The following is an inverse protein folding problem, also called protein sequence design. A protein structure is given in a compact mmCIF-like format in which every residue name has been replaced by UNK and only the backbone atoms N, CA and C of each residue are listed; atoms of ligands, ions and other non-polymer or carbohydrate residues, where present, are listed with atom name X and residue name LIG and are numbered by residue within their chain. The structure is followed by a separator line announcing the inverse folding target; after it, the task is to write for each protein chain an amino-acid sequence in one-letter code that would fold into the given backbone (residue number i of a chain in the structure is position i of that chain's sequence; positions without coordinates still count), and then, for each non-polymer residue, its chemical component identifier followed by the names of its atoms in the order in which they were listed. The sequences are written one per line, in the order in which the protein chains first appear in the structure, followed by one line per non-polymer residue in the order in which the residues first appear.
data_IF_312117360241
#
_entry.id   IF_312117360241
#
_cell.length_a   1.000
_cell.length_b   1.000
_cell.length_c   1.000
_cell.angle_alpha   90.00
_cell.angle_beta   90.00
_cell.angle_gamma   90.00
#
_symmetry.space_group_name_H-M   'P 1'
#
loop_
_entity.id
_entity.type
_entity.pdbx_description
1 polymer ?
#
# COMPACT_ATOMS: atom_id res chain seq x y z
N UNK A 1 -21.19 -12.17 -30.59
CA UNK A 1 -21.17 -13.22 -29.11
C UNK A 1 -19.38 -13.61 -29.16
N UNK A 2 -18.92 -13.93 -29.90
CA UNK A 2 -17.34 -14.77 -29.73
C UNK A 2 -16.85 -13.31 -28.91
N UNK A 3 -16.76 -11.44 -29.39
CA UNK A 3 -16.25 -10.84 -28.97
C UNK A 3 -16.40 -10.35 -28.16
N UNK A 4 -17.60 -10.92 -27.57
CA UNK A 4 -18.20 -10.60 -26.36
C UNK A 4 -17.62 -11.57 -25.20
N UNK A 5 -16.87 -12.50 -25.73
CA UNK A 5 -16.57 -13.74 -24.67
C UNK A 5 -17.97 -14.54 -24.18
N UNK A 6 -19.14 -14.66 -25.08
CA UNK A 6 -20.31 -15.34 -23.92
C UNK A 6 -20.11 -16.91 -24.91
N UNK A 7 -19.64 -16.90 -25.32
CA UNK A 7 -19.39 -18.18 -27.24
C UNK A 7 -18.02 -17.87 -27.27
N UNK A 8 -17.31 -19.48 -27.40
CA UNK A 8 -16.06 -19.70 -27.50
C UNK A 8 -15.74 -20.69 -28.42
N UNK A 9 -14.99 -20.84 -29.70
CA UNK A 9 -14.55 -21.79 -30.74
C UNK A 9 -13.84 -22.97 -30.21
N UNK A 10 -14.46 -24.10 -30.34
CA UNK A 10 -13.26 -25.30 -30.23
C UNK A 10 -13.02 -25.95 -31.53
N UNK A 11 -12.73 -27.60 -30.85
CA UNK A 11 -12.09 -28.16 -32.55
C UNK A 11 -13.51 -28.55 -33.15
N UNK A 12 -14.77 -28.60 -32.60
CA UNK A 12 -16.70 -29.31 -33.17
C UNK A 12 -17.14 -28.04 -33.07
N UNK A 13 -16.66 -26.90 -33.21
CA UNK A 13 -17.77 -25.74 -33.32
C UNK A 13 -17.78 -24.95 -32.25
N UNK A 14 -18.70 -23.70 -32.15
CA UNK A 14 -18.99 -22.46 -31.13
C UNK A 14 -19.85 -23.75 -29.73
N UNK A 15 -19.67 -23.07 -28.73
CA UNK A 15 -20.01 -23.80 -27.26
C UNK A 15 -19.99 -22.47 -26.34
N UNK A 16 -20.89 -23.00 -25.58
CA UNK A 16 -21.01 -22.04 -24.73
C UNK A 16 -20.36 -21.23 -23.81
N UNK A 17 -19.18 -19.99 -23.17
CA UNK A 17 -18.46 -19.76 -22.13
C UNK A 17 -18.88 -20.29 -20.80
N UNK A 18 -20.59 -20.26 -20.49
CA UNK A 18 -21.18 -20.22 -19.16
C UNK A 18 -22.16 -21.36 -19.59
N UNK A 19 -21.42 -22.23 -18.89
CA UNK A 19 -22.53 -23.58 -19.01
C UNK A 19 -23.20 -24.17 -17.79
N UNK A 20 -23.82 -24.57 -17.33
CA UNK A 20 -24.65 -24.46 -15.96
C UNK A 20 -24.61 -24.15 -14.72
N UNK A 21 -24.20 -22.45 -14.82
CA UNK A 21 -24.24 -21.40 -14.36
C UNK A 21 -25.53 -20.41 -13.75
N UNK A 22 -25.85 -19.68 -12.62
CA UNK A 22 -26.00 -18.34 -12.19
C UNK A 22 -25.45 -17.41 -12.60
N UNK A 23 -25.94 -16.67 -13.46
CA UNK A 23 -25.29 -15.70 -14.90
C UNK A 23 -25.13 -14.27 -14.12
N UNK A 24 -24.36 -13.49 -13.24
CA UNK A 24 -24.46 -12.48 -12.59
C UNK A 24 -23.59 -11.13 -13.92
N UNK A 25 -24.59 -10.18 -14.29
CA UNK A 25 -24.10 -8.94 -15.23
C UNK A 25 -22.80 -8.68 -14.25
N UNK A 26 -21.94 -7.76 -15.18
CA UNK A 26 -20.98 -6.92 -14.44
C UNK A 26 -21.31 -5.65 -15.45
N UNK A 27 -21.13 -4.28 -14.55
CA UNK A 27 -22.46 -3.21 -14.90
C UNK A 27 -21.29 -2.01 -14.37
N UNK A 28 -20.86 -1.08 -15.75
CA UNK A 28 -20.39 -0.36 -15.55
C UNK A 28 -20.67 0.77 -14.95
N UNK A 29 -20.23 1.95 -15.05
CA UNK A 29 -20.52 2.87 -14.03
C UNK A 29 -21.56 4.24 -14.46
N UNK A 30 -21.80 3.86 -16.20
CA UNK A 30 -22.88 4.16 -16.29
C UNK A 30 -24.49 3.62 -16.87
N UNK A 31 -24.19 2.58 -16.33
CA UNK A 31 -25.59 1.09 -16.24
C UNK A 31 -25.42 0.68 -17.26
N UNK A 32 -23.82 0.46 -18.24
CA UNK A 32 -24.06 -0.43 -19.40
C UNK A 32 -23.52 -1.83 -19.04
N UNK A 33 -24.61 -2.97 -19.34
CA UNK A 33 -23.64 -4.51 -19.32
C UNK A 33 -22.26 -4.46 -19.78
N UNK A 34 -21.49 -5.00 -19.27
CA UNK A 34 -19.98 -4.65 -20.20
C UNK A 34 -19.32 -6.05 -19.97
N UNK A 35 -19.40 -6.92 -18.83
CA UNK A 35 -19.41 -8.41 -18.71
C UNK A 35 -20.59 -9.43 -17.86
N UNK A 36 -20.41 -10.66 -17.82
CA UNK A 36 -20.57 -11.22 -17.52
C UNK A 36 -19.98 -12.17 -15.99
N UNK A 37 -20.06 -12.40 -14.57
CA UNK A 37 -19.50 -13.39 -14.02
C UNK A 37 -20.36 -14.43 -13.93
N UNK A 38 -20.38 -15.74 -13.65
CA UNK A 38 -21.00 -16.96 -13.50
C UNK A 38 -20.38 -17.86 -12.67
N UNK A 39 -21.52 -18.69 -11.53
CA UNK A 39 -21.26 -19.65 -10.57
C UNK A 39 -21.88 -20.95 -10.46
N UNK A 40 -21.40 -21.56 -10.61
CA UNK A 40 -21.93 -23.16 -10.11
C UNK A 40 -22.83 -22.78 -8.85
N UNK A 41 -23.98 -23.99 -9.04
CA UNK A 41 -24.79 -24.54 -7.91
C UNK A 41 -24.46 -25.74 -7.30
N UNK A 42 -23.56 -26.09 -8.19
CA UNK A 42 -23.16 -27.89 -7.59
C UNK A 42 -21.95 -27.43 -7.26
N UNK A 43 -20.90 -28.50 -6.72
CA UNK A 43 -19.59 -28.82 -7.00
C UNK A 43 -19.01 -28.77 -8.24
N UNK A 44 -19.00 -28.39 -8.89
CA UNK A 44 -18.21 -28.62 -10.28
C UNK A 44 -17.33 -27.19 -10.34
N UNK A 45 -16.43 -27.66 -10.64
CA UNK A 45 -14.82 -26.86 -11.07
C UNK A 45 -14.55 -26.09 -11.97
N UNK A 46 -14.34 -24.94 -12.26
CA UNK A 46 -14.11 -23.63 -11.39
C UNK A 46 -15.55 -23.35 -10.89
N UNK A 47 -15.46 -23.07 -9.70
CA UNK A 47 -16.56 -23.00 -8.84
C UNK A 47 -17.33 -21.21 -9.79
N UNK A 48 -16.24 -20.38 -10.10
CA UNK A 48 -16.72 -18.78 -10.76
C UNK A 48 -16.29 -19.27 -11.63
N UNK A 49 -16.40 -18.50 -13.00
CA UNK A 49 -15.83 -17.82 -14.27
C UNK A 49 -16.27 -16.51 -14.27
N UNK A 50 -15.45 -15.67 -14.88
CA UNK A 50 -16.12 -14.23 -15.46
C UNK A 50 -15.61 -13.84 -17.02
N UNK A 51 -16.25 -13.11 -17.62
CA UNK A 51 -15.78 -12.71 -19.17
C UNK A 51 -14.38 -12.60 -19.33
N UNK A 52 -13.75 -13.14 -20.28
CA UNK A 52 -12.77 -12.73 -20.59
C UNK A 52 -12.63 -11.03 -20.77
N UNK A 53 -11.45 -10.29 -20.70
CA UNK A 53 -11.04 -9.11 -21.19
C UNK A 53 -11.81 -9.33 -22.58
N UNK A 54 -12.21 -7.35 -23.14
CA UNK A 54 -13.04 -7.27 -24.41
C UNK A 54 -11.99 -6.02 -24.94
N UNK A 55 -13.13 -5.13 -25.91
CA UNK A 55 -12.70 -3.98 -26.43
C UNK A 55 -13.71 -2.63 -24.82
N UNK A 56 -14.69 -3.32 -24.40
CA UNK A 56 -15.17 -2.74 -23.36
C UNK A 56 -15.19 -2.93 -22.03
N UNK A 57 -14.31 -4.33 -21.93
CA UNK A 57 -14.42 -4.70 -20.19
C UNK A 57 -12.78 -5.15 -20.22
N UNK A 58 -12.14 -4.06 -18.67
CA UNK A 58 -10.92 -4.66 -17.98
C UNK A 58 -11.11 -4.83 -16.92
N UNK A 59 -10.40 -5.90 -16.52
CA UNK A 59 -11.17 -6.64 -15.09
C UNK A 59 -10.53 -5.56 -13.84
N UNK A 60 -9.26 -4.74 -14.68
CA UNK A 60 -8.16 -3.82 -13.86
C UNK A 60 -8.89 -2.51 -13.85
N UNK A 61 -10.03 -2.53 -14.10
CA UNK A 61 -10.25 -0.77 -14.16
C UNK A 61 -12.03 -1.03 -13.38
N UNK A 62 -12.45 -2.30 -13.49
CA UNK A 62 -14.19 -2.07 -13.09
C UNK A 62 -14.12 -2.94 -11.52
N UNK A 63 -15.34 -2.26 -10.71
CA UNK A 63 -15.87 -2.88 -9.77
C UNK A 63 -17.24 -3.37 -9.67
N UNK A 64 -17.62 -4.52 -9.28
CA UNK A 64 -18.94 -4.70 -9.32
C UNK A 64 -19.19 -3.86 -8.14
N UNK A 65 -20.65 -3.83 -8.68
CA UNK A 65 -21.54 -3.14 -7.86
C UNK A 65 -21.32 -1.63 -7.67
N UNK A 66 -20.68 -1.01 -8.32
CA UNK A 66 -20.14 0.47 -8.43
C UNK A 66 -21.01 1.32 -9.04
N UNK A 67 -21.81 0.94 -10.24
CA UNK A 67 -22.96 1.36 -10.61
C UNK A 67 -24.16 1.80 -9.78
N UNK A 68 -24.31 0.55 -8.99
CA UNK A 68 -24.89 0.96 -7.25
C UNK A 68 -24.55 1.81 -6.28
N UNK A 69 -23.52 1.67 -5.83
CA UNK A 69 -22.59 2.57 -4.45
C UNK A 69 -22.38 3.65 -4.88
N UNK A 70 -22.32 4.09 -6.29
CA UNK A 70 -22.12 5.72 -6.66
C UNK A 70 -23.00 6.56 -6.10
N UNK A 71 -24.42 5.89 -6.10
CA UNK A 71 -25.41 6.65 -5.48
C UNK A 71 -25.87 6.02 -4.17
N UNK A 72 -25.06 5.78 -3.62
CA UNK A 72 -25.17 5.42 -2.02
C UNK A 72 -25.59 6.65 -1.49
N UNK A 73 -25.63 6.99 0.31
CA UNK A 73 -25.88 8.16 0.79
C UNK A 73 -24.59 8.32 1.50
N UNK A 74 -23.69 7.18 1.37
CA UNK A 74 -22.29 6.66 2.70
C UNK A 74 -21.67 7.67 2.00
N UNK A 75 -20.55 8.55 2.86
CA UNK A 75 -19.51 8.98 2.27
C UNK A 75 -17.87 7.86 1.99
N UNK A 76 -18.64 6.64 2.69
CA UNK A 76 -17.82 5.21 2.51
C UNK A 76 -18.06 4.28 1.65
N UNK A 77 -17.36 3.72 0.85
CA UNK A 77 -17.59 1.88 0.31
C UNK A 77 -17.12 1.24 1.10
N UNK A 78 -17.30 0.10 0.68
CA UNK A 78 -17.63 -1.07 1.70
C UNK A 78 -16.72 -2.39 0.00
N UNK A 79 -15.22 -3.04 0.59
CA UNK A 79 -14.75 -3.58 0.03
C UNK A 79 -14.82 -4.75 -0.10
N UNK A 80 -15.31 -5.67 -0.99
CA UNK A 80 -15.59 -7.32 -0.73
C UNK A 80 -14.60 -7.80 -1.70
N UNK A 81 -14.46 -9.34 -1.07
CA UNK A 81 -13.62 -10.58 -2.11
C UNK A 81 -14.53 -10.86 -3.25
N UNK A 82 -15.60 -10.84 -2.85
CA UNK A 82 -16.80 -11.39 -4.32
C UNK A 82 -17.89 -10.60 -4.45
N UNK A 83 -18.66 -11.29 -5.67
CA UNK A 83 -19.59 -10.91 -6.02
C UNK A 83 -21.30 -11.46 -4.97
N UNK A 84 -21.14 -12.37 -4.28
CA UNK A 84 -21.92 -12.96 -3.59
C UNK A 84 -22.23 -12.02 -2.54
N UNK A 85 -20.89 -11.54 -1.50
CA UNK A 85 -21.06 -10.98 -0.34
C UNK A 85 -21.41 -9.42 -0.91
N UNK A 86 -20.83 -8.70 -2.23
CA UNK A 86 -21.94 -7.63 -2.23
C UNK A 86 -23.26 -7.87 -2.59
N UNK A 87 -23.83 -8.91 -3.13
CA UNK A 87 -24.87 -8.84 -3.40
C UNK A 87 -25.79 -9.25 -1.70
N UNK A 88 -25.24 -10.13 -1.30
CA UNK A 88 -25.92 -10.30 0.06
C UNK A 88 -25.94 -8.81 0.77
N UNK A 89 -25.03 -7.76 0.59
CA UNK A 89 -24.66 -6.61 1.62
C UNK A 89 -25.61 -5.98 0.86
N UNK A 90 -26.09 -5.45 -0.80
CA UNK A 90 -26.81 -4.58 -0.78
C UNK A 90 -28.63 -5.53 -0.45
N UNK A 91 -28.72 -7.07 -0.55
CA UNK A 91 -29.90 -7.65 0.08
C UNK A 91 -30.24 -6.84 1.98
N UNK A 92 -29.23 -6.87 1.99
CA UNK A 92 -29.61 -6.44 3.56
C UNK A 92 -29.80 -4.67 3.92
N UNK A 93 -29.17 -4.13 2.68
CA UNK A 93 -29.53 -2.96 2.82
C UNK A 93 -28.27 -1.76 2.78
N UNK A 94 -26.90 -3.14 2.67
CA UNK A 94 -25.43 -1.83 3.04
C UNK A 94 -25.13 -1.51 1.10
N UNK A 95 -25.75 -0.15 0.41
CA UNK A 95 -25.77 -0.48 -0.79
C UNK A 95 -24.24 0.15 -1.33
N UNK A 96 -23.64 0.67 -0.24
CA UNK A 96 -22.28 1.00 -0.98
C UNK A 96 -21.02 0.12 -0.80
N UNK A 97 -21.73 -1.23 -0.76
CA UNK A 97 -20.64 -2.66 -0.94
C UNK A 97 -20.53 -2.41 -2.16
N UNK A 98 -18.65 -2.54 -2.62
CA UNK A 98 -18.18 -3.54 -3.91
C UNK A 98 -17.24 -4.40 -3.51
N UNK A 99 -16.92 -5.10 -4.79
CA UNK A 99 -16.25 -6.14 -5.31
C UNK A 99 -15.10 -5.61 -6.67
N UNK A 100 -14.00 -6.65 -6.09
CA UNK A 100 -13.09 -6.77 -7.55
C UNK A 100 -14.01 -7.62 -8.59
N UNK A 101 -13.31 -7.91 -9.74
CA UNK A 101 -13.99 -8.36 -10.88
C UNK A 101 -12.95 -9.85 -11.08
N UNK A 102 -12.72 -10.13 -9.88
CA UNK A 102 -11.72 -11.46 -9.75
C UNK A 102 -10.24 -11.56 -10.37
N UNK A 103 -9.91 -10.41 -10.03
CA UNK A 103 -8.97 -10.18 -9.90
C UNK A 103 -7.85 -9.39 -8.79
N UNK A 104 -7.11 -9.46 -7.73
CA UNK A 104 -6.40 -8.99 -6.96
C UNK A 104 -6.88 -7.41 -7.32
N UNK A 105 -7.22 -6.64 -6.03
CA UNK A 105 -7.25 -5.24 -6.22
C UNK A 105 -6.08 -4.25 -6.76
N UNK A 106 -6.46 -3.86 -7.86
CA UNK A 106 -5.03 -2.79 -8.84
C UNK A 106 -5.26 -1.28 -7.99
N UNK A 107 -4.21 -0.32 -8.72
CA UNK A 107 -4.24 1.17 -8.62
C UNK A 107 -5.36 1.78 -9.46
N UNK A 108 -5.95 1.47 -10.57
CA UNK A 108 -6.94 1.76 -11.19
C UNK A 108 -8.15 1.92 -10.43
N UNK A 109 -8.29 0.40 -9.76
CA UNK A 109 -9.52 -0.20 -9.08
C UNK A 109 -9.60 1.14 -8.06
N UNK A 110 -8.25 1.45 -7.30
CA UNK A 110 -8.28 2.43 -5.84
C UNK A 110 -8.43 3.98 -6.23
N UNK A 111 -7.59 4.20 -7.27
CA UNK A 111 -8.23 5.85 -8.29
C UNK A 111 -9.53 5.91 -8.43
N UNK A 112 -10.45 4.88 -8.64
CA UNK A 112 -11.84 4.40 -9.25
C UNK A 112 -12.64 4.62 -7.78
N UNK A 113 -12.19 3.62 -6.80
CA UNK A 113 -13.03 4.32 -5.59
C UNK A 113 -12.62 5.10 -4.80
N UNK A 114 -10.98 5.86 -4.95
CA UNK A 114 -11.08 7.44 -4.35
C UNK A 114 -12.32 8.37 -5.00
N UNK A 115 -12.88 8.43 -6.26
CA UNK A 115 -13.58 9.41 -6.86
C UNK A 115 -15.30 9.65 -6.01
N UNK A 116 -15.61 8.27 -5.39
CA UNK A 116 -16.66 8.08 -5.07
C UNK A 116 -16.98 7.82 -3.51
N UNK A 117 -15.89 7.96 -2.71
CA UNK A 117 -15.47 7.93 -1.73
C UNK A 117 -14.56 8.60 -0.60
N UNK A 118 -14.39 9.01 0.58
CA UNK A 118 -13.56 9.41 1.35
C UNK A 118 -13.27 8.27 2.27
N UNK A 119 -13.71 7.41 2.83
CA UNK A 119 -13.55 6.48 3.25
C UNK A 119 -13.78 4.79 2.27
N UNK A 120 -12.84 3.77 2.81
CA UNK A 120 -12.75 2.57 2.49
C UNK A 120 -13.00 1.51 3.92
N UNK A 121 -13.85 0.80 3.52
CA UNK A 121 -14.18 -0.48 4.40
C UNK A 121 -13.70 -1.67 3.94
N UNK A 122 -12.54 -2.39 4.48
CA UNK A 122 -11.82 -3.38 3.69
C UNK A 122 -12.49 -4.40 4.59
N UNK A 123 -13.69 -5.38 3.76
CA UNK A 123 -13.80 -6.73 4.20
C UNK A 123 -12.90 -7.71 3.54
N UNK A 124 -12.34 -8.39 3.64
CA UNK A 124 -11.51 -9.92 3.26
C UNK A 124 -11.67 -11.20 4.00
N UNK A 125 -11.82 -12.00 3.49
CA UNK A 125 -11.88 -13.27 4.05
C UNK A 125 -10.87 -13.82 5.19
N UNK A 126 -10.91 -14.68 6.50
CA UNK A 126 -10.22 -14.50 7.47
C UNK A 126 -8.96 -15.76 7.54
N UNK A 127 -8.89 -15.93 5.93
CA UNK A 127 -7.98 -16.97 6.01
C UNK A 127 -6.26 -16.20 5.46
N UNK A 128 -5.85 -17.27 5.45
CA UNK A 128 -4.24 -16.68 4.78
C UNK A 128 -4.28 -16.11 3.80
N UNK A 129 -5.05 -15.86 2.92
CA UNK A 129 -5.08 -15.37 1.18
C UNK A 129 -5.66 -14.27 1.42
N UNK A 130 -6.78 -14.21 2.28
CA UNK A 130 -7.60 -12.76 2.01
C UNK A 130 -6.64 -11.65 3.37
N UNK A 131 -6.20 -12.52 4.60
CA UNK A 131 -5.00 -11.68 5.10
C UNK A 131 -3.66 -10.90 4.25
N UNK A 132 -3.40 -11.59 2.89
CA UNK A 132 -2.45 -11.19 2.23
C UNK A 132 -2.71 -10.14 1.07
N UNK A 133 -4.47 -10.86 0.69
CA UNK A 133 -4.78 -9.01 0.04
C UNK A 133 -5.28 -8.26 0.82
N UNK A 134 -5.72 -8.60 2.17
CA UNK A 134 -6.25 -6.95 2.70
C UNK A 134 -4.77 -6.01 2.94
N UNK A 135 -3.55 -7.21 3.30
CA UNK A 135 -2.31 -6.28 3.50
C UNK A 135 -1.85 -5.46 1.94
N UNK A 136 -2.36 -6.14 1.35
CA UNK A 136 -1.97 -5.45 -0.19
C UNK A 136 -2.98 -4.26 -0.65
N UNK A 137 -4.30 -4.24 -0.22
CA UNK A 137 -5.19 -3.61 -0.45
C UNK A 137 -4.87 -1.98 0.23
N UNK A 138 -4.19 -2.17 1.57
CA UNK A 138 -3.66 -1.04 2.62
C UNK A 138 -2.87 -0.70 2.08
N UNK A 139 -1.94 -1.40 1.53
CA UNK A 139 -0.43 -0.15 1.03
C UNK A 139 -0.94 0.10 -0.41
N UNK A 140 -1.86 0.02 -1.14
CA UNK A 140 -2.40 0.33 -2.23
C UNK A 140 -3.39 1.86 -1.50
N UNK A 141 -4.12 2.01 -0.69
CA UNK A 141 -4.60 2.80 -0.57
C UNK A 141 -4.16 3.85 0.61
N UNK A 142 -3.11 3.43 1.11
CA UNK A 142 -2.25 4.36 1.78
C UNK A 142 -1.61 5.21 0.49
N UNK A 143 -1.59 5.34 -0.30
CA UNK A 143 -1.10 6.43 -1.33
C UNK A 143 -1.96 7.14 -1.56
N UNK A 144 -2.80 7.20 -1.22
CA UNK A 144 -4.24 8.56 -1.17
C UNK A 144 -4.40 9.02 0.11
N UNK A 145 -5.42 9.81 -0.09
CA UNK A 145 -6.25 10.36 0.95
C UNK A 145 -7.08 9.54 1.93
N UNK A 146 -7.75 8.77 1.64
CA UNK A 146 -8.55 8.15 1.94
C UNK A 146 -8.70 7.74 3.34
N UNK A 147 -9.70 7.37 4.05
CA UNK A 147 -9.94 6.78 5.50
C UNK A 147 -9.90 5.41 5.34
N UNK A 148 -9.07 4.18 6.06
CA UNK A 148 -8.89 2.98 5.76
C UNK A 148 -9.61 2.57 6.78
N UNK A 149 -10.98 1.68 7.23
CA UNK A 149 -11.39 1.38 8.35
C UNK A 149 -11.61 -0.57 7.71
N UNK A 150 -11.09 -1.54 8.75
CA UNK A 150 -11.19 -2.60 9.00
C UNK A 150 -12.32 -2.91 10.46
N UNK A 151 -13.19 -3.85 9.83
CA UNK A 151 -13.83 -4.16 10.87
C UNK A 151 -13.73 -5.91 11.35
N UNK A 152 -14.00 -5.83 12.67
CA UNK A 152 -13.13 -7.24 13.37
C UNK A 152 -14.84 -7.89 13.05
N UNK A 153 -15.04 -8.92 11.70
CA UNK A 153 -15.57 -9.87 11.28
C UNK A 153 -15.82 -10.64 12.34
N UNK A 154 -16.92 -11.27 12.77
CA UNK A 154 -17.10 -12.69 14.08
C UNK A 154 -18.57 -13.07 13.56
N UNK A 155 -18.77 -14.27 13.69
CA UNK A 155 -20.00 -15.10 13.54
C UNK A 155 -20.23 -15.96 12.04
N UNK A 156 -19.14 -15.81 10.98
CA UNK A 156 -19.51 -16.21 10.07
C UNK A 156 -17.87 -15.86 9.23
N UNK A 157 -17.68 -17.03 8.33
CA UNK A 157 -16.32 -16.51 7.40
C UNK A 157 -16.42 -15.59 6.18
N UNK A 158 -17.68 -15.42 6.15
CA UNK A 158 -18.16 -14.07 4.96
C UNK A 158 -18.85 -12.91 5.36
N UNK A 159 -19.45 -12.21 4.64
CA UNK A 159 -20.75 -11.15 4.87
C UNK A 159 -21.75 -11.69 4.85
N UNK A 160 -21.86 -12.80 3.85
CA UNK A 160 -23.30 -13.20 3.42
C UNK A 160 -23.57 -14.50 4.93
N UNK A 161 -22.48 -15.05 5.20
CA UNK A 161 -23.13 -15.65 6.58
C UNK A 161 -23.49 -14.63 7.80
N UNK A 162 -22.31 -14.15 7.95
CA UNK A 162 -22.62 -13.34 8.96
C UNK A 162 -24.05 -12.81 9.28
N UNK A 163 -24.42 -11.90 7.80
CA UNK A 163 -25.54 -11.15 7.63
C UNK A 163 -26.99 -12.47 7.97
N UNK A 164 -27.03 -13.51 7.24
CA UNK A 164 -27.68 -14.77 7.80
C UNK A 164 -28.06 -14.94 9.31
N UNK A 165 -26.53 -15.29 9.70
CA UNK A 165 -26.56 -15.86 11.39
C UNK A 165 -27.18 -14.64 12.05
N UNK A 166 -26.69 -13.58 11.94
CA UNK A 166 -26.50 -12.46 12.83
C UNK A 166 -27.45 -11.29 12.87
N UNK A 167 -28.00 -11.17 11.08
CA UNK A 167 -28.77 -10.50 10.94
C UNK A 167 -28.07 -8.79 10.66
N UNK A 168 -28.78 -8.33 10.05
CA UNK A 168 -28.41 -6.98 9.73
C UNK A 168 -27.79 -5.96 10.81
N UNK A 169 -28.48 -5.53 11.93
CA UNK A 169 -28.34 -4.52 13.17
C UNK A 169 -26.80 -5.09 13.56
N UNK A 170 -26.65 -6.24 13.71
CA UNK A 170 -24.93 -7.01 14.43
C UNK A 170 -24.39 -6.38 13.04
N UNK A 171 -24.47 -6.66 12.17
CA UNK A 171 -23.32 -6.53 11.38
C UNK A 171 -22.93 -4.93 11.20
N UNK A 172 -24.05 -4.22 10.90
CA UNK A 172 -23.92 -3.03 11.33
C UNK A 172 -23.28 -2.65 12.32
N UNK A 173 -23.17 -3.19 13.29
CA UNK A 173 -22.54 -2.83 14.49
C UNK A 173 -21.16 -3.11 14.71
N UNK A 174 -20.74 -4.07 13.95
CA UNK A 174 -19.19 -4.44 13.44
C UNK A 174 -18.82 -3.51 12.64
N UNK A 175 -19.56 -3.47 11.60
CA UNK A 175 -18.92 -1.73 10.71
C UNK A 175 -18.63 -0.53 11.61
N UNK A 176 -19.25 0.11 12.11
CA UNK A 176 -19.19 1.34 12.94
C UNK A 176 -17.84 1.18 13.95
N UNK A 177 -17.44 -0.22 14.29
CA UNK A 177 -16.95 -0.81 15.78
C UNK A 177 -15.03 -0.80 14.31
N UNK A 178 -15.17 -0.52 13.14
CA UNK A 178 -14.55 -0.64 12.73
C UNK A 178 -13.15 -0.52 13.10
N UNK A 179 -11.83 -0.64 13.04
CA UNK A 179 -10.46 -0.29 13.42
C UNK A 179 -10.32 0.70 12.56
N UNK A 180 -8.91 1.77 12.82
CA UNK A 180 -8.09 2.06 12.27
C UNK A 180 -7.08 1.25 11.32
N UNK A 181 -6.77 1.26 10.09
CA UNK A 181 -5.30 0.59 9.97
C UNK A 181 -4.53 0.51 10.69
N UNK A 182 -3.80 1.27 11.74
CA UNK A 182 -2.86 1.48 12.30
C UNK A 182 -3.26 0.46 13.53
N UNK A 183 -4.63 0.66 14.31
CA UNK A 183 -5.13 -0.51 15.21
C UNK A 183 -5.23 -1.86 14.74
N UNK A 184 -5.36 -1.96 13.15
CA UNK A 184 -5.53 -3.55 13.07
C UNK A 184 -3.60 -3.80 12.60
N UNK A 185 -3.25 -3.16 12.58
CA UNK A 185 -1.98 -3.43 12.31
C UNK A 185 -1.33 -3.94 13.64
N UNK A 186 -1.42 -3.20 14.56
CA UNK A 186 -0.63 -3.05 15.98
C UNK A 186 -1.01 -4.26 16.36
N UNK A 187 -2.73 -4.66 16.35
CA UNK A 187 -3.41 -6.18 16.63
C UNK A 187 -2.67 -7.40 16.00
N UNK A 188 -2.81 -7.34 14.38
CA UNK A 188 -1.97 -8.31 14.21
C UNK A 188 -0.50 -8.64 14.53
N UNK A 189 0.17 -7.40 14.52
CA UNK A 189 1.45 -7.87 15.05
C UNK A 189 1.52 -8.11 16.43
N UNK A 190 0.52 -7.77 17.33
CA UNK A 190 0.72 -8.27 18.83
C UNK A 190 0.73 -9.71 18.64
N UNK A 191 -0.48 -10.39 17.70
CA UNK A 191 -0.33 -11.76 18.25
C UNK A 191 0.38 -13.06 18.09
N UNK A 192 1.82 -12.29 17.17
CA UNK A 192 3.21 -12.59 16.85
C UNK A 192 4.14 -12.59 18.10
N UNK A 193 4.07 -12.47 19.15
CA UNK A 193 4.64 -11.97 20.10
C UNK A 193 4.11 -12.40 21.78
N UNK A 194 4.88 -13.12 23.00
CA UNK A 194 4.94 -13.42 23.57
C UNK A 194 5.06 -12.30 24.74
N UNK A 195 4.14 -11.52 24.98
CA UNK A 195 4.13 -10.21 26.05
C UNK A 195 4.51 -10.98 27.29
N UNK A 196 4.38 -11.82 27.75
CA UNK A 196 4.80 -12.61 29.29
C UNK A 196 6.40 -12.58 29.38
N UNK A 197 7.22 -12.47 28.26
CA UNK A 197 8.34 -12.16 28.34
C UNK A 197 8.65 -11.09 28.05
N UNK A 198 10.07 -10.47 28.53
CA UNK A 198 11.04 -9.19 28.18
C UNK A 198 11.47 -8.68 26.81
N UNK A 199 11.62 -10.10 26.38
CA UNK A 199 12.21 -10.52 25.23
C UNK A 199 11.15 -10.25 24.06
N UNK A 200 10.06 -10.87 24.48
CA UNK A 200 8.80 -10.37 23.71
C UNK A 200 8.27 -9.29 23.34
N UNK A 201 7.80 -8.70 24.78
CA UNK A 201 7.30 -7.43 24.85
C UNK A 201 8.27 -6.57 23.78
N UNK A 202 9.95 -6.58 24.17
CA UNK A 202 10.64 -5.86 23.57
C UNK A 202 10.61 -5.29 21.69
N UNK A 203 10.41 -7.07 21.67
CA UNK A 203 10.53 -7.10 20.11
C UNK A 203 8.85 -6.68 19.41
N UNK A 204 8.02 -6.82 20.24
CA UNK A 204 6.36 -6.02 20.45
C UNK A 204 6.51 -5.09 19.92
N UNK A 205 7.39 -4.16 20.65
CA UNK A 205 7.65 -2.76 20.93
C UNK A 205 8.56 -2.17 19.71
N UNK A 206 9.29 -2.56 19.37
CA UNK A 206 10.24 -2.59 17.96
C UNK A 206 9.29 -2.77 16.62
N UNK A 207 8.24 -3.58 16.92
CA UNK A 207 7.45 -3.48 15.71
C UNK A 207 6.85 -2.96 15.34
N UNK A 208 5.67 -2.52 16.49
CA UNK A 208 5.10 -1.29 17.32
C UNK A 208 5.26 0.22 16.68
N UNK A 209 6.27 0.17 16.92
CA UNK A 209 7.20 1.67 16.70
C UNK A 209 7.06 1.74 14.99
N UNK A 210 7.53 0.94 14.21
CA UNK A 210 7.71 0.88 13.17
C UNK A 210 6.21 0.90 12.38
N UNK A 211 5.28 0.21 12.74
CA UNK A 211 3.97 0.53 12.75
C UNK A 211 3.50 1.92 12.88
N UNK A 212 3.68 2.57 13.85
CA UNK A 212 3.54 4.14 14.41
C UNK A 212 4.01 5.25 13.67
N UNK A 213 5.22 4.66 12.47
CA UNK A 213 6.50 5.54 12.15
C UNK A 213 5.30 6.43 11.23
N UNK A 214 4.06 5.32 10.65
CA UNK A 214 3.69 6.05 9.45
C UNK A 214 2.46 6.70 9.79
N UNK A 215 1.61 6.61 11.30
CA UNK A 215 0.69 6.58 11.46
C UNK A 215 0.52 8.67 11.51
N UNK A 216 -0.79 8.95 11.69
CA UNK A 216 -0.99 10.41 11.87
C UNK A 216 -0.58 11.04 13.11
N UNK A 217 0.50 12.04 13.67
CA UNK A 217 0.61 12.11 14.71
C UNK A 217 -0.18 12.93 15.73
N UNK A 218 -1.70 12.19 15.73
CA UNK A 218 -2.86 12.46 17.19
C UNK A 218 -2.84 11.20 17.20
N UNK A 219 -2.97 10.18 16.24
CA UNK A 219 -2.95 8.92 16.18
C UNK A 219 -2.57 7.81 17.12
N UNK A 220 -0.80 8.83 16.57
CA UNK A 220 0.49 8.23 17.01
C UNK A 220 0.75 8.30 18.32
N UNK A 221 0.20 9.42 19.21
CA UNK A 221 0.29 9.74 20.31
C UNK A 221 -0.73 8.83 21.56
N UNK A 222 -1.78 8.98 20.81
CA UNK A 222 -2.83 8.34 21.43
C UNK A 222 -2.76 6.32 21.47
N UNK A 223 -1.71 5.78 20.45
CA UNK A 223 -1.30 4.36 20.11
C UNK A 223 0.12 4.41 21.56
N UNK A 224 1.12 5.82 21.41
CA UNK A 224 1.85 5.25 22.39
C UNK A 224 1.53 5.26 23.55
N UNK A 225 0.82 5.94 23.99
CA UNK A 225 0.08 6.20 25.33
C UNK A 225 -0.58 4.60 25.70
N UNK A 226 -1.27 4.19 24.91
CA UNK A 226 -1.79 2.55 25.10
C UNK A 226 -0.77 1.57 25.08
N UNK A 227 0.08 1.56 23.99
CA UNK A 227 1.33 0.62 24.27
C UNK A 227 2.22 1.08 25.30
N UNK A 228 2.85 2.20 25.74
CA UNK A 228 2.88 2.38 26.93
C UNK A 228 2.71 1.53 28.26
N UNK A 229 1.29 1.86 28.50
CA UNK A 229 0.33 0.76 29.71
C UNK A 229 0.44 -0.26 29.27
N UNK A 230 0.16 -0.83 28.11
CA UNK A 230 0.37 -2.38 28.00
C UNK A 230 1.56 -3.09 28.36
N UNK A 231 2.20 -2.62 27.91
CA UNK A 231 3.88 -3.40 27.85
C UNK A 231 4.20 -3.23 29.35
N UNK A 232 4.00 -2.37 29.93
CA UNK A 232 4.67 -1.57 31.31
C UNK A 232 5.81 -0.95 30.95
N UNK A 233 6.06 0.18 29.95
CA UNK A 233 7.16 0.80 29.64
C UNK A 233 6.76 2.19 29.50
N UNK A 234 7.74 3.21 30.12
CA UNK A 234 7.59 4.88 29.61
C UNK A 234 7.46 4.92 28.45
N UNK A 235 6.20 5.81 27.81
CA UNK A 235 6.12 6.75 26.69
C UNK A 235 6.94 7.31 26.43
N UNK A 236 8.06 7.83 26.99
CA UNK A 236 8.97 8.67 26.28
C UNK A 236 9.99 7.46 26.39
N UNK A 237 10.50 6.45 26.46
CA UNK A 237 10.83 5.77 25.90
C UNK A 237 10.66 5.12 24.05
N UNK A 238 9.46 4.41 24.33
CA UNK A 238 8.98 4.68 23.10
C UNK A 238 9.02 5.61 22.11
N UNK A 239 9.11 6.78 23.06
CA UNK A 239 9.00 7.84 21.46
C UNK A 239 10.53 8.37 20.99
N UNK A 240 11.34 7.74 22.18
CA UNK A 240 12.81 7.92 21.72
C UNK A 240 13.17 7.23 20.95
N UNK A 241 12.55 5.92 21.23
CA UNK A 241 13.23 4.63 20.17
C UNK A 241 12.25 5.17 18.78
N UNK A 242 11.23 5.71 18.59
CA UNK A 242 10.22 6.08 16.99
C UNK A 242 10.57 7.19 16.66
N UNK A 243 11.75 7.93 17.37
CA UNK A 243 12.55 9.34 16.80
C UNK A 243 14.13 8.53 16.41
N UNK A 244 14.31 7.36 16.53
CA UNK A 244 15.68 6.84 16.63
C UNK A 244 15.50 6.14 14.94
N UNK A 245 14.04 5.46 14.89
CA UNK A 245 13.71 4.31 13.68
C UNK A 245 13.83 5.84 12.60
N UNK A 246 12.81 7.07 12.91
CA UNK A 246 12.63 7.91 11.71
C UNK A 246 13.34 8.51 11.35
N UNK A 247 15.10 8.87 12.13
CA UNK A 247 15.37 9.54 11.83
C UNK A 247 16.47 8.06 10.71
N UNK A 248 16.76 7.07 11.02
CA UNK A 248 17.46 5.64 10.40
C UNK A 248 16.71 5.96 9.04
N UNK A 249 15.42 5.71 8.89
CA UNK A 249 14.62 6.05 8.41
C UNK A 249 15.09 6.75 6.68
N UNK A 250 14.64 8.08 7.28
CA UNK A 250 15.34 8.92 6.71
C UNK A 250 16.50 9.15 6.37
N UNK A 251 17.50 8.17 6.62
CA UNK A 251 19.12 8.37 6.43
C UNK A 251 18.96 7.32 5.38
N UNK A 252 18.03 6.33 5.38
CA UNK A 252 18.86 4.88 4.65
C UNK A 252 17.91 5.86 3.25
N UNK A 253 16.72 6.68 3.11
CA UNK A 253 16.16 7.22 2.04
C UNK A 253 16.99 8.25 1.39
N UNK A 254 17.32 9.26 1.84
CA UNK A 254 18.92 10.34 1.81
C UNK A 254 19.67 8.94 0.81
N UNK A 255 20.49 7.90 1.30
CA UNK A 255 21.37 7.64 0.64
C UNK A 255 21.18 6.71 -0.20
N UNK A 256 19.75 6.35 -0.36
CA UNK A 256 19.15 5.99 -1.73
C UNK A 256 18.87 6.88 -3.52
N UNK A 257 18.73 7.69 -2.50
CA UNK A 257 17.96 8.87 -3.35
C UNK A 257 19.14 9.29 -4.22
N UNK A 258 20.94 9.64 -3.32
CA UNK A 258 22.05 9.82 -3.45
C UNK A 258 22.70 8.89 -4.94
N UNK A 259 22.28 7.47 -4.13
CA UNK A 259 22.89 6.28 -5.13
C UNK A 259 21.97 6.40 -6.50
N UNK A 260 20.58 6.74 -6.35
CA UNK A 260 19.66 6.59 -7.70
C UNK A 260 20.47 8.02 -8.38
N UNK A 261 20.71 9.25 -8.41
CA UNK A 261 21.77 10.47 -8.65
C UNK A 261 22.27 10.02 -9.37
N UNK A 262 23.87 9.20 -8.27
CA UNK A 262 25.09 8.78 -9.17
C UNK A 262 25.20 8.11 -9.92
N UNK A 263 24.12 7.21 -10.41
CA UNK A 263 24.14 5.95 -11.27
C UNK A 263 22.99 6.26 -12.40
N UNK A 264 22.44 7.56 -12.37
CA UNK A 264 22.14 7.99 -13.42
C UNK A 264 22.99 9.46 -14.28
N UNK A 265 23.78 9.79 -13.35
CA UNK A 265 24.90 10.82 -14.02
C UNK A 265 26.17 10.47 -14.07
N UNK A 266 26.32 9.13 -13.74
CA UNK A 266 27.78 7.97 -14.26
C UNK A 266 27.55 7.46 -15.56
N UNK A 267 25.86 7.48 -16.05
CA UNK A 267 25.45 6.57 -17.34
C UNK A 267 25.35 8.08 -18.33
N UNK A 268 25.01 9.03 -17.96
CA UNK A 268 25.01 10.37 -19.16
C UNK A 268 26.63 10.66 -19.17
N UNK A 269 27.58 10.37 -18.22
CA UNK A 269 29.04 10.89 -18.23
C UNK A 269 30.03 10.07 -19.13
N UNK A 270 29.18 8.86 -18.70
CA UNK A 270 29.64 7.75 -19.26
C UNK A 270 30.11 7.59 -21.30
N UNK A 271 28.69 8.49 -21.26
CA UNK A 271 28.38 8.61 -22.71
C UNK A 271 29.03 9.81 -23.72
N UNK A 272 29.28 10.35 -22.69
CA UNK A 272 30.10 11.96 -23.06
C UNK A 272 31.73 11.68 -22.79
N UNK A 273 32.08 10.99 -22.07
CA UNK A 273 33.46 10.81 -22.07
C UNK A 273 34.58 9.79 -22.52
N UNK A 274 33.82 9.72 -24.15
CA UNK A 274 34.25 8.34 -25.26
C UNK A 274 35.57 9.01 -26.24
N UNK A 275 35.43 10.74 -25.81
CA UNK A 275 36.40 11.61 -26.25
C UNK A 275 37.89 12.14 -26.07
N UNK A 276 38.38 11.70 -24.90
CA UNK A 276 39.80 12.08 -24.08
C UNK A 276 40.63 11.73 -23.39
N UNK A 277 41.29 10.67 -23.73
CA UNK A 277 42.44 9.73 -22.99
C UNK A 277 43.11 10.98 -21.36
N UNK A 278 43.40 11.84 -21.48
CA UNK A 278 43.62 13.10 -20.15
C UNK A 278 43.18 12.72 -19.18
N UNK A 279 41.78 13.05 -19.50
CA UNK A 279 40.73 12.53 -18.36
C UNK A 279 40.52 11.71 -17.56
N UNK A 280 40.94 10.49 -17.76
CA UNK A 280 40.73 9.57 -16.61
C UNK A 280 41.32 9.23 -15.58
N UNK A 281 42.57 10.03 -15.02
CA UNK A 281 43.30 9.78 -14.22
C UNK A 281 42.92 10.69 -13.05
N UNK A 282 41.96 12.16 -13.54
CA UNK A 282 41.31 13.25 -12.95
C UNK A 282 39.88 12.85 -12.61
N UNK A 283 39.74 12.21 -13.51
CA UNK A 283 37.95 11.47 -13.29
C UNK A 283 38.04 10.48 -12.49
N UNK A 284 39.03 9.52 -12.20
CA UNK A 284 38.99 8.37 -11.45
C UNK A 284 39.45 8.88 -10.00
N UNK A 285 40.09 9.99 -9.64
CA UNK A 285 40.28 11.06 -8.16
C UNK A 285 38.96 11.53 -8.11
N UNK A 286 38.37 12.01 -8.86
CA UNK A 286 37.18 13.04 -8.19
C UNK A 286 36.38 11.68 -7.79
N UNK A 287 35.92 11.08 -8.51
CA UNK A 287 34.82 9.68 -8.40
C UNK A 287 35.40 9.28 -7.08
N UNK A 288 36.60 9.17 -6.72
CA UNK A 288 37.22 8.45 -5.26
C UNK A 288 36.63 9.37 -4.10
N UNK A 289 37.43 10.48 -4.52
CA UNK A 289 37.04 11.77 -3.85
C UNK A 289 35.21 11.55 -3.35
N UNK A 290 34.29 11.79 -4.32
CA UNK A 290 32.67 11.83 -4.05
C UNK A 290 32.24 10.47 -3.22
N UNK A 291 32.96 9.74 -3.78
CA UNK A 291 32.49 8.06 -3.11
C UNK A 291 33.03 7.92 -1.70
N UNK A 292 34.10 8.79 -0.78
CA UNK A 292 34.18 8.49 0.08
C UNK A 292 33.39 9.82 1.02
N UNK A 293 33.27 10.94 0.38
CA UNK A 293 32.77 11.94 0.59
C UNK A 293 30.74 11.35 0.99
N UNK A 294 30.57 10.71 0.53
CA UNK A 294 28.97 10.13 0.23
C UNK A 294 28.84 8.82 1.33
N UNK A 295 30.59 8.15 1.78
CA UNK A 295 30.28 6.75 2.49
C UNK A 295 30.52 7.12 3.69
N UNK A 296 31.40 8.51 4.16
CA UNK A 296 31.73 8.94 5.50
C UNK A 296 31.91 10.55 5.32
N UNK A 297 30.39 11.72 5.44
CA UNK A 297 30.03 12.69 5.61
C UNK A 297 31.02 13.26 6.25
N UNK A 298 31.46 13.00 7.53
CA UNK A 298 32.47 13.87 8.24
C UNK A 298 34.07 13.97 7.85
N UNK A 299 34.21 13.24 6.30
CA UNK A 299 35.25 13.50 6.29
C UNK A 299 35.45 14.50 4.93
N UNK A 300 34.16 15.42 5.04
CA UNK A 300 34.18 16.60 4.27
C UNK A 300 34.97 17.88 5.16
N UNK A 301 35.25 17.94 5.96
CA UNK A 301 35.84 18.73 7.58
C UNK A 301 37.25 18.62 6.73
N UNK A 302 37.67 17.29 6.69
CA UNK A 302 39.06 16.94 6.29
C UNK A 302 39.69 17.44 4.74
N UNK A 303 38.95 18.11 4.27
CA UNK A 303 38.90 18.54 2.66
C UNK A 303 39.13 19.65 2.96
N UNK A 304 39.88 20.50 4.10
CA UNK A 304 40.17 22.12 3.88
C UNK A 304 40.29 22.55 3.02
N UNK A 305 41.15 22.18 2.13
CA UNK A 305 42.01 22.53 0.61
C UNK A 305 40.90 22.49 -0.65
N UNK A 306 40.36 21.49 -0.44
CA UNK A 306 39.83 21.16 -1.61
C UNK A 306 38.65 22.35 -1.88
N UNK A 307 38.31 22.78 -3.15
CA UNK A 307 37.83 23.83 -3.28
C UNK A 307 36.89 23.06 -4.55
N UNK A 308 35.39 23.51 -4.74
CA UNK A 308 34.64 23.31 -5.38
C UNK A 308 35.06 23.67 -6.92
N UNK A 309 35.91 24.35 -7.27
CA UNK A 309 35.88 24.45 -8.84
C UNK A 309 37.99 23.97 -9.18
N UNK A 310 38.13 23.25 -8.30
CA UNK A 310 39.09 22.17 -8.41
C UNK A 310 38.58 20.87 -9.20
N UNK A 311 37.22 20.86 -9.08
CA UNK A 311 36.88 19.31 -9.78
C UNK A 311 36.32 19.51 -11.03
N UNK A 312 35.84 18.77 -11.84
CA UNK A 312 35.58 18.72 -13.04
C UNK A 312 34.46 19.85 -13.28
N UNK A 313 33.95 20.27 -14.05
CA UNK A 313 31.99 20.80 -14.34
C UNK A 313 31.53 20.00 -14.67
N UNK A 314 30.02 20.02 -13.88
CA UNK A 314 29.32 18.93 -14.22
C UNK A 314 28.96 18.18 -12.92
N UNK A 315 28.95 16.46 -13.00
CA UNK A 315 28.55 15.87 -11.48
C UNK A 315 29.48 16.27 -10.69
N UNK A 316 30.49 16.07 -10.77
CA UNK A 316 30.95 15.98 -9.56
C UNK A 316 31.65 17.15 -8.38
N UNK A 317 31.67 18.72 -9.36
CA UNK A 317 31.49 19.82 -8.58
C UNK A 317 30.35 19.79 -7.82
N UNK A 318 28.81 19.35 -8.78
CA UNK A 318 27.42 19.28 -7.85
C UNK A 318 27.52 18.86 -6.63
N UNK A 319 28.19 17.49 -6.69
CA UNK A 319 27.96 15.96 -5.71
C UNK A 319 28.71 17.11 -4.65
N UNK A 320 30.33 17.84 -4.56
CA UNK A 320 31.06 18.11 -3.49
C UNK A 320 30.28 19.66 -3.25
N UNK A 321 29.69 20.08 -3.96
CA UNK A 321 28.47 21.34 -3.33
C UNK A 321 27.88 20.64 -2.45
N UNK A 322 27.31 19.81 -2.86
CA UNK A 322 25.88 19.26 -2.25
C UNK A 322 26.48 18.62 -0.40
N UNK A 323 27.35 18.02 -0.78
CA UNK A 323 28.09 17.48 0.63
C UNK A 323 28.67 19.07 1.16
N UNK A 324 28.83 19.49 0.96
CA UNK A 324 29.45 20.92 1.32
C UNK A 324 27.92 21.68 2.46
N UNK A 325 26.95 21.86 1.58
CA UNK A 325 25.21 22.14 2.31
C UNK A 325 24.98 21.02 3.18
N UNK A 326 24.73 19.70 2.64
CA UNK A 326 24.57 19.06 4.06
C UNK A 326 25.18 18.42 5.18
N UNK A 327 26.51 19.25 5.43
CA UNK A 327 27.48 18.93 6.51
C UNK A 327 28.27 20.32 6.65
N UNK A 328 27.29 21.09 6.29
CA UNK A 328 27.70 22.29 7.21
C UNK A 328 26.10 22.51 7.99
N UNK A 329 26.82 23.06 9.75
CA UNK A 329 25.60 23.03 10.97
C UNK A 329 24.72 24.12 10.38
N UNK A 330 23.25 23.82 10.96
CA UNK A 330 22.19 24.62 10.62
C UNK A 330 22.15 25.52 10.92
N UNK A 331 21.89 26.67 10.38
CA UNK A 331 22.11 28.56 11.57
C UNK A 331 20.80 28.40 12.66
N UNK A 332 20.43 27.16 12.61
CA UNK A 332 19.35 26.66 14.24
C UNK A 332 20.46 26.43 15.31
N UNK A 333 21.33 25.57 15.14
CA UNK A 333 22.16 25.22 16.14
C UNK A 333 23.54 26.42 16.46
N UNK A 334 22.82 27.37 16.70
CA UNK A 334 23.91 28.29 16.60
C UNK A 334 23.53 29.11 17.93
N UNK A 335 22.36 29.24 18.65
CA UNK A 335 21.81 29.98 19.92
C UNK A 335 21.44 29.07 20.72
N UNK A 336 22.54 28.50 21.65
CA UNK A 336 22.86 28.42 22.90
C UNK A 336 23.99 28.01 23.83
N UNK A 337 24.54 29.34 23.75
CA UNK A 337 25.54 30.10 24.66
C UNK A 337 24.86 30.84 25.81
#
# INVERSE_FOLDING_TARGET
MQAAGVIKQGKRGYYDTFVNRVMTPIIDVRGNVIAFGGRVLDDSKPKYINSSETLVYKKTYELFGLNFAKDSKEDSLILCEGYMDVIAMHQAGFTNAVAGCGTALTPEQVRLISRYAKEIILIYDNDEAGQKALNKAIGLFEQTDMKISIPRLSGGKDPDEIIRKLGRDRFASMLDNSSSETEFALVSARSNFDLGTTRGKSAYANEAVKILSTAKPIERDLYLSRLAEELGIEKRALQAQLDEYNARKMRGKRNREFKKIIDTDMRQTMKESYDSSASTVMLKAEQRIIGLLLTHPDCIKLCTELKSEMLSEGFYRKAYDTCLLYTSPSPRDSTSS
#
